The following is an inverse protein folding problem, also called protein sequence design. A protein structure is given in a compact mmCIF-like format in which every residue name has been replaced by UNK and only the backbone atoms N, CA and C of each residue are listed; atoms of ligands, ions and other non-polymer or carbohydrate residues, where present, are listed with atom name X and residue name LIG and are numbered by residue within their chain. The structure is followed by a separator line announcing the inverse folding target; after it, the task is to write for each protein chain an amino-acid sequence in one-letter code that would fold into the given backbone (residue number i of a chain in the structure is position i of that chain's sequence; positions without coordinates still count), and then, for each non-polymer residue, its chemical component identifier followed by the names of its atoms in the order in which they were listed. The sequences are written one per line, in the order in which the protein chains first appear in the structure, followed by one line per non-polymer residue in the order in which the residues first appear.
data_IF_994918721604
#
_entry.id   IF_994918721604
#
_cell.length_a   1.000
_cell.length_b   1.000
_cell.length_c   1.000
_cell.angle_alpha   90.00
_cell.angle_beta   90.00
_cell.angle_gamma   90.00
#
_symmetry.space_group_name_H-M   'P 1'
#
loop_
_entity.id
_entity.type
_entity.pdbx_description
1 polymer ?
#
# COMPACT_ATOMS: atom_id res chain seq x y z
N UNK A 1 -26.19 -7.17 20.85
CA UNK A 1 -26.71 -6.24 19.87
C UNK A 1 -25.68 -5.31 19.60
N UNK A 2 -24.78 -5.64 18.96
CA UNK A 2 -23.90 -4.16 18.81
C UNK A 2 -24.30 -3.51 16.84
N UNK A 3 -24.86 -2.06 17.04
CA UNK A 3 -25.29 -1.66 15.62
C UNK A 3 -24.13 -1.51 15.18
N UNK A 4 -24.41 -2.30 13.76
CA UNK A 4 -23.06 -2.09 12.73
C UNK A 4 -22.79 -0.64 12.68
N UNK A 5 -21.42 -0.27 12.58
CA UNK A 5 -21.58 1.35 12.74
C UNK A 5 -21.23 1.73 11.55
N UNK A 6 -21.26 1.36 10.56
CA UNK A 6 -21.24 1.80 9.34
C UNK A 6 -22.63 1.68 8.37
N UNK A 7 -23.20 2.83 8.44
CA UNK A 7 -24.78 2.30 7.34
C UNK A 7 -24.40 1.94 5.85
N UNK A 8 -25.15 1.26 5.53
CA UNK A 8 -24.98 0.66 4.08
C UNK A 8 -25.03 1.18 2.86
N UNK A 9 -24.13 2.56 2.89
CA UNK A 9 -23.36 2.68 1.51
C UNK A 9 -22.76 1.89 0.84
N UNK A 10 -22.59 1.59 -0.53
CA UNK A 10 -21.94 0.96 -0.99
C UNK A 10 -19.45 1.90 -0.94
N UNK A 11 -19.54 1.38 0.07
CA UNK A 11 -18.01 2.40 0.51
C UNK A 11 -17.17 2.33 -0.95
N UNK A 12 -16.59 3.38 -0.78
CA UNK A 12 -15.71 3.66 -2.33
C UNK A 12 -14.56 3.58 -1.89
N UNK A 13 -14.01 2.93 -2.12
CA UNK A 13 -12.31 2.87 -2.43
C UNK A 13 -11.49 4.32 -3.23
N UNK A 14 -10.87 5.05 -3.13
CA UNK A 14 -10.07 5.82 -2.94
C UNK A 14 -8.64 5.86 -3.33
N UNK A 15 -8.10 6.45 -4.37
CA UNK A 15 -6.22 5.73 -4.16
C UNK A 15 -5.94 7.14 -4.39
N UNK A 16 -4.66 7.58 -4.21
CA UNK A 16 -4.26 8.59 -3.90
C UNK A 16 -2.63 8.39 -3.71
N UNK A 17 -1.63 9.15 -4.20
CA UNK A 17 -0.18 9.16 -4.46
C UNK A 17 0.31 10.18 -3.20
N UNK A 18 -0.52 10.96 -2.93
CA UNK A 18 -0.04 12.04 -1.29
C UNK A 18 -0.93 11.71 -0.68
N UNK A 19 -0.44 12.42 0.52
CA UNK A 19 -1.51 12.05 2.08
C UNK A 19 -1.40 13.37 2.80
N UNK A 20 -2.55 13.95 3.36
CA UNK A 20 -2.48 15.22 3.74
C UNK A 20 -1.51 14.80 5.38
N UNK A 21 -1.22 15.67 5.90
CA UNK A 21 -0.21 15.69 7.45
C UNK A 21 -1.59 15.19 9.06
N UNK A 22 -2.38 15.56 8.42
CA UNK A 22 -3.62 14.78 9.11
C UNK A 22 -3.90 13.33 9.41
N UNK A 23 -3.09 12.69 8.36
CA UNK A 23 -3.00 11.07 8.37
C UNK A 23 -2.19 10.26 8.97
N UNK A 24 -1.17 11.45 9.61
CA UNK A 24 0.16 10.96 9.90
C UNK A 24 -0.44 9.76 10.96
N UNK A 25 -1.05 9.84 12.00
CA UNK A 25 -1.11 8.98 13.13
C UNK A 25 -1.62 7.73 12.30
N UNK A 26 -2.61 7.78 11.19
CA UNK A 26 -3.40 6.34 10.75
C UNK A 26 -2.23 6.20 9.94
N UNK A 27 -1.63 6.68 9.43
CA UNK A 27 -0.14 6.28 8.54
C UNK A 27 0.84 5.64 9.37
N UNK A 28 1.35 5.87 10.30
CA UNK A 28 2.53 5.11 11.47
C UNK A 28 1.67 3.77 11.96
N UNK A 29 0.23 4.12 12.15
CA UNK A 29 -0.62 2.37 12.82
C UNK A 29 -0.54 1.70 11.81
N UNK A 30 -0.63 2.40 10.75
CA UNK A 30 -0.69 0.80 9.46
C UNK A 30 1.02 0.80 8.57
N UNK A 31 2.00 1.64 8.98
CA UNK A 31 3.11 1.24 8.91
C UNK A 31 4.36 0.47 9.63
N UNK A 32 3.78 1.02 11.00
CA UNK A 32 4.72 0.48 12.05
C UNK A 32 4.59 -0.34 13.00
N UNK A 33 2.93 -0.30 13.15
CA UNK A 33 1.83 -1.14 13.96
C UNK A 33 1.33 -1.90 13.23
N UNK A 34 1.02 -2.07 12.26
CA UNK A 34 -0.16 -3.36 11.82
C UNK A 34 0.13 -4.58 11.70
N UNK A 35 -0.91 -5.38 13.15
CA UNK A 35 -0.59 -6.68 13.24
C UNK A 35 -0.01 -7.69 12.24
N UNK A 36 -0.49 -7.54 11.14
CA UNK A 36 -0.88 -8.42 9.71
C UNK A 36 0.90 -8.34 9.32
N UNK A 37 1.61 -7.65 10.30
CA UNK A 37 3.24 -7.57 9.54
C UNK A 37 3.97 -8.62 10.21
N UNK A 38 3.24 -8.70 11.59
CA UNK A 38 4.18 -10.56 11.85
C UNK A 38 4.12 -11.56 10.86
N UNK A 39 3.50 -11.48 9.96
CA UNK A 39 3.49 -13.20 9.30
C UNK A 39 4.19 -11.84 7.55
N UNK A 40 4.83 -11.42 7.83
CA UNK A 40 5.92 -11.16 6.96
C UNK A 40 7.01 -10.57 7.51
N UNK A 41 7.28 -11.10 8.56
CA UNK A 41 8.62 -10.43 9.57
C UNK A 41 9.91 -10.61 8.81
N UNK A 42 10.19 -11.38 8.46
CA UNK A 42 11.23 -12.09 7.45
C UNK A 42 11.76 -11.18 6.41
N UNK A 43 10.67 -10.71 6.00
CA UNK A 43 10.42 -9.63 4.80
C UNK A 43 10.78 -8.31 5.01
N UNK A 44 10.09 -7.76 6.05
CA UNK A 44 10.37 -6.50 6.75
C UNK A 44 11.52 -6.07 6.84
N UNK A 45 12.26 -7.43 7.49
CA UNK A 45 13.77 -7.50 7.34
C UNK A 45 14.69 -7.01 6.40
N UNK A 46 14.11 -7.95 5.21
CA UNK A 46 14.83 -8.02 3.68
C UNK A 46 14.86 -6.59 3.14
N UNK A 47 13.52 -6.15 3.13
CA UNK A 47 14.01 -4.76 2.96
C UNK A 47 14.50 -3.42 3.40
N UNK A 48 14.45 -3.71 4.78
CA UNK A 48 15.15 -2.81 6.15
C UNK A 48 16.54 -3.01 5.31
N UNK A 49 17.24 -4.53 5.26
CA UNK A 49 18.65 -4.39 5.07
C UNK A 49 18.81 -4.09 3.38
N UNK A 50 18.08 -4.20 2.47
CA UNK A 50 18.19 -3.84 1.23
C UNK A 50 18.16 -2.29 0.69
N UNK A 51 17.18 -1.59 1.53
CA UNK A 51 16.73 -0.27 1.36
C UNK A 51 17.12 1.09 2.81
N UNK A 52 16.61 0.24 3.77
CA UNK A 52 16.78 0.76 4.88
C UNK A 52 15.31 1.16 5.73
N UNK A 53 15.49 1.57 6.98
CA UNK A 53 14.06 1.93 7.53
C UNK A 53 13.26 2.63 7.37
N UNK A 54 12.36 2.42 7.12
CA UNK A 54 10.91 3.37 6.58
C UNK A 54 11.04 4.71 7.66
N UNK A 55 11.03 5.82 7.41
CA UNK A 55 10.49 7.06 8.20
C UNK A 55 9.55 7.69 7.10
N UNK A 56 8.54 8.47 7.73
CA UNK A 56 7.16 9.39 7.14
C UNK A 56 8.12 10.71 7.59
N UNK A 57 7.93 11.61 6.42
CA UNK A 57 8.31 12.96 6.49
C UNK A 57 7.30 13.74 6.28
N UNK A 58 7.05 14.58 6.44
CA UNK A 58 6.22 16.12 6.55
C UNK A 58 6.69 17.28 5.58
N UNK A 59 6.46 17.17 4.55
CA UNK A 59 6.96 18.36 3.50
C UNK A 59 5.71 19.14 3.31
N UNK A 60 5.70 20.51 3.94
CA UNK A 60 4.42 21.66 3.82
C UNK A 60 3.05 20.78 4.23
N UNK A 61 2.99 20.04 4.99
CA UNK A 61 1.03 19.34 4.99
C UNK A 61 1.23 18.01 4.52
N UNK A 62 2.27 17.55 3.68
CA UNK A 62 2.01 16.17 2.52
C UNK A 62 3.00 15.09 3.09
N UNK A 63 2.71 13.90 3.72
CA UNK A 63 2.94 12.79 3.88
C UNK A 63 3.94 12.16 2.56
N UNK A 64 5.23 12.28 2.93
CA UNK A 64 5.87 11.14 1.88
C UNK A 64 6.48 10.01 2.71
N UNK A 65 7.04 9.17 2.18
CA UNK A 65 7.96 8.32 3.16
C UNK A 65 9.40 7.66 2.25
N UNK A 66 10.20 7.82 3.48
CA UNK A 66 11.68 7.69 3.05
C UNK A 66 11.77 6.65 2.88
N UNK A 67 12.95 5.83 2.97
CA UNK A 67 13.53 4.59 2.84
C UNK A 67 15.17 4.61 3.21
N UNK A 68 15.56 4.53 4.58
CA UNK A 68 16.99 4.74 4.84
C UNK A 68 17.06 6.15 4.75
N UNK A 69 18.95 6.52 4.41
CA UNK A 69 19.25 8.06 4.25
C UNK A 69 18.56 8.63 2.77
N UNK A 70 18.46 8.04 1.79
CA UNK A 70 18.51 8.67 0.31
C UNK A 70 17.55 8.30 -0.93
N UNK A 71 16.80 6.77 -0.20
CA UNK A 71 15.84 6.36 -1.11
C UNK A 71 13.84 6.97 -0.89
N UNK A 72 13.95 7.16 -2.15
CA UNK A 72 12.35 8.41 -2.38
C UNK A 72 11.54 6.77 -2.40
N UNK A 73 10.90 5.96 -1.97
CA UNK A 73 9.72 5.34 -2.72
C UNK A 73 8.62 6.06 -3.22
N UNK A 74 8.29 5.48 -4.52
CA UNK A 74 6.79 5.74 -4.81
C UNK A 74 5.92 5.68 -3.74
N UNK A 75 4.46 6.09 -3.30
CA UNK A 75 3.68 5.66 -2.49
C UNK A 75 2.08 5.49 -3.21
N UNK A 76 1.35 4.63 -2.58
CA UNK A 76 -0.16 4.34 -2.97
C UNK A 76 -1.11 4.73 -1.81
N UNK A 77 -1.55 5.47 -1.32
CA UNK A 77 -2.83 5.40 -0.64
C UNK A 77 -4.24 4.76 -0.75
N UNK A 78 -4.98 4.17 -0.11
CA UNK A 78 -6.04 3.62 -0.28
C UNK A 78 -6.90 4.05 0.89
N UNK A 79 -7.81 4.61 0.70
CA UNK A 79 -8.46 5.56 1.64
C UNK A 79 -9.74 4.86 1.23
N UNK A 80 -11.00 4.79 2.17
CA UNK A 80 -12.33 4.11 2.16
C UNK A 80 -13.08 5.11 2.94
N UNK A 81 -14.70 5.20 2.27
CA UNK A 81 -15.56 6.13 3.06
C UNK A 81 -15.01 7.30 1.98
N UNK A 82 -16.24 8.54 3.11
CA UNK A 82 -16.02 9.58 2.46
C UNK A 82 -16.16 10.84 3.34
N UNK A 83 -15.61 12.03 3.59
CA UNK A 83 -15.63 12.91 4.25
C UNK A 83 -15.34 12.62 5.56
N UNK A 84 -15.86 12.69 6.71
CA UNK A 84 -15.41 12.43 8.03
C UNK A 84 -15.41 11.16 8.24
N UNK A 85 -15.80 10.19 7.58
CA UNK A 85 -15.84 8.45 7.94
C UNK A 85 -15.14 8.35 7.32
N UNK A 86 -13.88 9.14 6.53
CA UNK A 86 -12.79 8.39 5.33
C UNK A 86 -11.93 7.53 6.25
N UNK A 87 -11.41 6.65 5.90
CA UNK A 87 -10.17 6.09 6.75
C UNK A 87 -8.90 5.45 5.75
N UNK A 88 -7.97 5.74 6.39
CA UNK A 88 -6.67 4.77 6.02
C UNK A 88 -6.84 3.07 5.66
N UNK A 89 -7.02 2.17 4.65
CA UNK A 89 -7.14 1.53 5.00
C UNK A 89 -5.96 0.21 4.05
N UNK A 90 -5.22 1.18 3.19
CA UNK A 90 -3.76 0.42 3.08
C UNK A 90 -3.05 1.56 2.16
N UNK A 91 -1.64 0.77 1.95
CA UNK A 91 -0.27 1.51 1.85
C UNK A 91 -0.20 0.33 0.65
N UNK A 92 0.76 1.05 -0.53
CA UNK A 92 2.31 0.60 -1.38
C UNK A 92 3.23 1.50 -1.60
N UNK A 93 4.41 0.52 -1.19
CA UNK A 93 5.47 1.39 -1.47
C UNK A 93 6.09 0.76 -2.85
N UNK A 94 6.20 1.63 -3.74
CA UNK A 94 7.25 1.09 -4.60
C UNK A 94 8.34 2.13 -5.32
N UNK A 95 9.20 1.27 -5.89
CA UNK A 95 10.46 1.69 -6.56
C UNK A 95 10.62 1.61 -8.35
N UNK A 96 11.12 2.38 -9.40
CA UNK A 96 11.15 1.54 -10.24
C UNK A 96 12.77 0.73 -10.05
N UNK A 97 12.63 0.02 -10.47
CA UNK A 97 13.84 -1.16 -11.05
C UNK A 97 14.12 -1.54 -12.17
N UNK A 98 15.31 -1.42 -13.50
CA UNK A 98 15.45 -1.73 -14.51
C UNK A 98 14.19 -1.64 -15.51
N UNK A 99 12.94 -2.13 -16.10
CA UNK A 99 12.04 -2.53 -16.31
C UNK A 99 11.11 -2.52 -15.96
N UNK A 100 10.76 -2.40 -14.17
CA UNK A 100 9.69 -2.90 -13.38
C UNK A 100 9.85 -1.78 -12.58
N UNK A 101 8.22 -2.47 -12.22
CA UNK A 101 7.71 -1.40 -10.57
C UNK A 101 8.36 -2.79 -10.03
N UNK A 102 9.11 -2.44 -8.41
CA UNK A 102 9.43 -3.41 -7.46
C UNK A 102 8.09 -2.69 -6.29
N UNK A 103 7.28 -3.36 -6.14
CA UNK A 103 6.02 -3.22 -4.80
C UNK A 103 7.24 -3.76 -3.75
N UNK A 104 8.01 -2.71 -3.07
CA UNK A 104 8.50 -2.99 -1.81
C UNK A 104 7.93 -3.66 -0.70
N UNK A 105 7.19 -2.91 -0.09
CA UNK A 105 6.03 -3.11 0.93
C UNK A 105 4.32 -2.80 0.48
N UNK A 106 3.39 -3.50 1.23
CA UNK A 106 2.09 -3.38 0.93
C UNK A 106 1.43 -3.87 2.01
N UNK A 107 0.79 -2.82 3.06
CA UNK A 107 0.18 -2.96 4.27
C UNK A 107 -0.94 -2.61 4.10
N UNK A 108 -2.34 -3.32 4.53
CA UNK A 108 -3.34 -3.12 4.60
C UNK A 108 -3.96 -3.15 5.96
N UNK A 109 -4.96 -2.11 6.53
CA UNK A 109 -5.46 -2.16 7.82
C UNK A 109 -6.51 -3.44 7.62
N UNK A 110 -6.23 -4.07 9.42
CA UNK A 110 -7.03 -5.66 9.42
C UNK A 110 -8.60 -6.04 8.95
N UNK A 111 -9.17 -4.71 9.12
CA UNK A 111 -10.45 -4.61 8.57
C UNK A 111 -11.09 -4.93 6.81
N UNK A 112 -9.89 -4.47 6.21
CA UNK A 112 -9.68 -4.12 4.88
C UNK A 112 -9.03 -5.48 4.41
N UNK A 113 -8.20 -6.39 5.04
CA UNK A 113 -7.74 -7.41 5.00
C UNK A 113 -8.64 -8.31 4.10
N UNK A 114 -7.70 -9.22 3.43
CA UNK A 114 -8.24 -10.39 3.33
C UNK A 114 -8.86 -11.17 4.33
N UNK A 115 -8.67 -11.02 5.67
CA UNK A 115 -9.39 -11.90 6.31
C UNK A 115 -10.32 -11.03 7.12
N UNK A 116 -10.59 -9.54 6.90
CA UNK A 116 -10.93 -9.22 7.48
C UNK A 116 -12.75 -8.49 7.44
N UNK A 117 -13.59 -8.30 7.89
CA UNK A 117 -14.91 -8.13 7.74
C UNK A 117 -15.65 -6.96 6.13
N UNK A 118 -14.06 -6.20 5.82
CA UNK A 118 -14.55 -5.71 5.14
C UNK A 118 -13.59 -6.00 3.54
N UNK A 119 -13.09 -7.08 3.57
CA UNK A 119 -12.34 -8.13 2.45
C UNK A 119 -13.32 -7.79 1.57
N UNK A 120 -14.23 -7.79 1.22
CA UNK A 120 -15.18 -7.67 -0.47
C UNK A 120 -14.62 -5.92 -0.78
N UNK A 121 -14.07 -4.97 -0.21
CA UNK A 121 -13.67 -4.17 -0.93
C UNK A 121 -12.28 -4.31 -1.96
N UNK A 122 -11.49 -5.34 -1.51
CA UNK A 122 -9.80 -5.79 -2.02
C UNK A 122 -9.38 -4.45 -2.62
N UNK A 123 -8.93 -4.49 -1.30
CA UNK A 123 -7.74 -2.91 -1.30
C UNK A 123 -6.95 -3.70 -1.43
N UNK A 124 -6.06 -4.75 -1.23
CA UNK A 124 -4.87 -5.11 -1.78
C UNK A 124 -4.76 -5.13 -3.19
N UNK A 125 -5.57 -5.36 -3.89
CA UNK A 125 -5.80 -5.59 -5.54
C UNK A 125 -6.00 -4.72 -6.19
N UNK A 126 -6.51 -3.81 -5.97
CA UNK A 126 -6.66 -2.55 -5.83
C UNK A 126 -5.44 -1.18 -6.06
N UNK A 127 -4.86 -1.59 -4.91
CA UNK A 127 -3.37 -1.23 -5.24
C UNK A 127 -2.41 -1.57 -6.38
N UNK A 128 -2.72 -2.99 -6.28
CA UNK A 128 -1.99 -3.51 -6.93
C UNK A 128 -1.69 -3.19 -8.70
N UNK A 129 -3.72 -3.31 -9.04
CA UNK A 129 -3.95 -2.24 -10.33
C UNK A 129 -3.49 -1.02 -10.54
N UNK A 130 -3.93 -0.20 -9.49
CA UNK A 130 -3.02 1.23 -9.47
C UNK A 130 -1.45 1.25 -9.88
N UNK A 131 -0.93 0.23 -9.34
CA UNK A 131 0.49 0.46 -9.49
C UNK A 131 0.77 0.02 -11.55
N UNK A 132 0.17 -1.45 -11.23
CA UNK A 132 -0.01 -1.12 -12.60
C UNK A 132 -0.52 -0.56 -13.66
N UNK A 133 -1.53 0.36 -13.91
CA UNK A 133 -1.55 1.81 -14.56
C UNK A 133 -0.56 2.12 -14.22
N UNK A 134 -0.10 2.87 -13.53
CA UNK A 134 1.14 3.47 -13.18
C UNK A 134 2.07 3.05 -14.41
N UNK A 135 2.48 1.62 -13.94
CA UNK A 135 3.79 1.28 -14.70
C UNK A 135 3.68 1.26 -16.24
N UNK A 136 2.03 1.27 -16.60
CA UNK A 136 2.23 1.13 -17.78
C UNK A 136 2.10 2.53 -18.73
N UNK A 137 1.94 3.85 -17.86
CA UNK A 137 2.35 5.07 -18.38
C UNK A 137 3.66 5.60 -18.33
N UNK A 138 4.62 4.80 -17.82
CA UNK A 138 5.71 4.54 -17.44
C UNK A 138 6.68 4.12 -18.77
N UNK A 139 7.34 4.99 -19.41
CA UNK A 139 8.43 4.58 -20.76
C UNK A 139 9.19 3.62 -20.61
N UNK A 140 9.25 2.14 -20.95
CA UNK A 140 10.80 1.22 -20.54
C UNK A 140 9.95 0.64 -19.29
N UNK A 141 8.57 0.86 -18.84
CA UNK A 141 8.25 -0.58 -17.99
C UNK A 141 7.39 -1.39 -18.82
N UNK A 142 7.66 -2.70 -18.03
CA UNK A 142 6.44 -3.71 -18.81
C UNK A 142 5.90 -4.84 -17.58
N UNK A 143 6.85 -4.71 -16.86
CA UNK A 143 5.68 -5.52 -15.74
C UNK A 143 6.04 -4.92 -14.15
N UNK A 144 5.42 -5.31 -13.27
CA UNK A 144 5.69 -5.08 -11.62
C UNK A 144 6.34 -6.39 -11.27
N UNK A 145 7.20 -6.28 -10.10
CA UNK A 145 7.57 -7.09 -9.21
C UNK A 145 7.03 -7.17 -7.86
N UNK A 146 6.10 -7.91 -7.49
CA UNK A 146 6.08 -8.19 -6.30
C UNK A 146 6.01 -9.08 -5.06
N UNK A 147 6.08 -9.31 -4.28
CA UNK A 147 6.67 -10.08 -3.26
C UNK A 147 5.87 -11.07 -2.35
N UNK A 148 4.84 -12.00 -3.23
CA UNK A 148 3.71 -12.53 -2.78
C UNK A 148 4.09 -13.67 -1.64
N UNK A 149 3.54 -14.04 -0.92
CA UNK A 149 3.98 -15.21 0.39
C UNK A 149 4.60 -16.43 -0.27
N UNK A 150 5.62 -17.07 0.20
CA UNK A 150 6.44 -18.32 -0.34
C UNK A 150 7.17 -18.65 -1.17
N UNK A 151 7.01 -17.56 -2.36
CA UNK A 151 8.03 -18.52 -4.02
C UNK A 151 9.11 -17.34 -4.10
N UNK A 152 9.34 -15.97 -3.38
CA UNK A 152 10.27 -15.13 -3.99
C UNK A 152 9.32 -14.07 -4.39
N UNK A 153 9.94 -13.02 -5.40
CA UNK A 153 9.61 -11.82 -6.25
C UNK A 153 8.88 -12.57 -7.72
N UNK A 154 7.85 -12.00 -7.85
CA UNK A 154 6.60 -12.65 -8.50
C UNK A 154 6.68 -11.11 -10.01
N UNK A 155 7.11 -11.70 -11.35
CA UNK A 155 6.84 -10.82 -11.96
C UNK A 155 5.31 -10.79 -12.53
N UNK A 156 4.73 -9.40 -12.41
CA UNK A 156 2.91 -9.75 -12.97
C UNK A 156 3.36 -8.62 -14.50
N UNK A 157 3.13 -9.18 -15.43
CA UNK A 157 2.78 -8.51 -16.29
C UNK A 157 1.92 -7.51 -16.20
N UNK A 158 2.41 -5.96 -17.64
CA UNK A 158 1.14 -5.06 -17.29
C UNK A 158 -0.68 -5.57 -17.61
N UNK A 159 -0.65 -6.54 -18.11
CA UNK A 159 -1.76 -6.90 -18.82
C UNK A 159 -2.64 -8.29 -18.41
N UNK A 160 -1.98 -8.71 -17.38
CA UNK A 160 -2.77 -9.73 -16.82
C UNK A 160 -4.15 -9.31 -15.78
N UNK A 161 -4.75 -10.31 -15.75
CA UNK A 161 -6.52 -9.70 -14.81
C UNK A 161 -5.79 -10.86 -13.71
N UNK A 162 -5.78 -9.71 -12.70
CA UNK A 162 -5.74 -10.01 -11.27
C UNK A 162 -7.27 -10.17 -10.42
N UNK A 163 -7.29 -11.82 -10.57
CA UNK A 163 -8.69 -12.47 -10.58
C UNK A 163 -9.24 -11.97 -8.95
#
# INVERSE_FOLDING_TARGET
MTADPWPGGAARVRLCAELSAEWKESLEELLFFNPQQALLEKKILETIHAFGLPRIIDHHGRLSIELGDSTAPGALFALVGAGEDEHLAGLLLFLRKDAGLLCLHMSVAEDYSSRGPRASLRVAMRLLDELRKIGSRIAGVNHIEVYYKRSGWQRLPLTARLV
#
